data_IF_701103686301
#
_entry.id   IF_701103686301
#
_cell.length_a   1.000
_cell.length_b   1.000
_cell.length_c   1.000
_cell.angle_alpha   90.00
_cell.angle_beta   90.00
_cell.angle_gamma   90.00
#
_symmetry.space_group_name_H-M   'P 1'
#
loop_
_entity.id
_entity.type
_entity.pdbx_description
1 polymer ?
#
# COMPACT_ATOMS: atom_id res chain seq x y z
N UNK A 1 -10.01 -6.05 15.52
CA UNK A 1 -10.13 -4.19 16.47
C UNK A 1 -8.65 -3.74 16.91
N UNK A 2 -8.41 -3.01 16.79
CA UNK A 2 -7.28 -1.63 16.97
C UNK A 2 -8.07 -1.16 18.10
N UNK A 3 -7.05 -1.66 19.33
CA UNK A 3 -7.13 -0.30 20.51
C UNK A 3 -8.46 -1.03 21.19
N UNK A 4 -8.57 -2.27 21.39
CA UNK A 4 -9.63 -2.69 21.99
C UNK A 4 -11.23 -2.59 21.86
N UNK A 5 -11.23 -1.16 20.91
CA UNK A 5 -12.35 -1.13 20.29
C UNK A 5 -12.76 -0.49 19.23
N UNK A 6 -11.54 -0.38 18.72
CA UNK A 6 -12.03 0.68 17.20
C UNK A 6 -11.70 -0.65 16.11
N UNK A 7 -13.02 -0.98 15.05
CA UNK A 7 -12.51 -1.81 13.57
C UNK A 7 -12.00 -0.59 12.85
N UNK A 8 -10.69 -1.24 11.84
CA UNK A 8 -10.39 -0.58 11.06
C UNK A 8 -9.99 -1.63 9.82
N UNK A 9 -9.63 -1.32 8.60
CA UNK A 9 -9.80 -2.42 7.26
C UNK A 9 -8.43 -2.80 7.32
N UNK A 10 -7.48 -3.72 7.69
CA UNK A 10 -5.76 -3.57 7.88
C UNK A 10 -5.69 -3.82 6.76
N UNK A 11 -6.60 -4.01 5.37
CA UNK A 11 -6.34 -4.41 4.02
C UNK A 11 -5.92 -2.61 3.14
N UNK A 12 -6.42 -1.78 4.05
CA UNK A 12 -6.25 -0.84 3.03
C UNK A 12 -5.72 0.50 3.61
N UNK A 13 -5.95 0.03 5.28
CA UNK A 13 -5.42 1.43 6.26
C UNK A 13 -4.06 1.65 6.42
N UNK A 14 -3.45 2.45 6.36
CA UNK A 14 -1.97 3.07 6.01
C UNK A 14 -1.49 2.44 7.45
N UNK A 15 -2.28 2.89 8.33
CA UNK A 15 -1.99 3.17 9.78
C UNK A 15 -2.05 1.59 10.70
N UNK A 16 -2.65 0.73 10.04
CA UNK A 16 -3.28 -0.27 10.60
C UNK A 16 -3.12 -1.60 9.22
N UNK A 17 -1.88 -1.29 8.57
CA UNK A 17 -1.41 -2.36 7.30
C UNK A 17 -1.05 -3.60 7.85
N UNK A 18 -2.28 -4.97 7.69
CA UNK A 18 -1.67 -6.30 7.63
C UNK A 18 -1.97 -6.50 9.19
N UNK A 19 -2.41 -5.68 9.87
CA UNK A 19 -2.93 -5.77 11.79
C UNK A 19 -2.59 -4.29 12.38
N UNK A 20 -3.00 -4.28 13.05
CA UNK A 20 -3.40 -2.92 14.44
C UNK A 20 -1.55 -2.43 14.84
N UNK A 21 -1.61 -0.91 14.67
CA UNK A 21 -0.27 -0.46 14.80
C UNK A 21 0.90 -0.47 14.25
N UNK A 22 0.51 -0.92 12.66
CA UNK A 22 1.32 -1.33 12.13
C UNK A 22 1.34 -0.22 10.90
N UNK A 23 1.16 0.97 11.42
CA UNK A 23 1.50 1.82 9.87
C UNK A 23 2.85 1.97 8.80
N UNK A 24 2.15 1.75 8.13
CA UNK A 24 3.41 1.91 6.21
C UNK A 24 4.04 2.92 6.73
N UNK A 25 5.74 2.77 6.38
CA UNK A 25 6.38 4.18 5.97
C UNK A 25 5.89 4.94 4.92
N UNK A 26 6.31 6.15 5.02
CA UNK A 26 6.23 7.46 4.49
C UNK A 26 6.38 6.79 3.02
N UNK A 27 5.45 7.80 2.22
CA UNK A 27 5.34 6.95 0.99
C UNK A 27 4.88 5.80 0.08
N UNK A 28 4.58 4.81 1.50
CA UNK A 28 3.92 3.39 0.83
C UNK A 28 2.36 3.40 1.55
N UNK A 29 1.67 2.68 0.54
CA UNK A 29 0.21 2.66 0.70
C UNK A 29 -0.24 1.84 1.09
N UNK A 30 -1.09 0.85 2.13
CA UNK A 30 -1.78 -0.26 2.03
C UNK A 30 -2.18 -0.84 1.13
N UNK A 31 -1.99 -1.97 0.68
CA UNK A 31 -2.75 -2.79 -0.61
C UNK A 31 -2.66 -3.93 -0.21
N UNK A 32 -4.08 -4.71 -0.06
CA UNK A 32 -4.26 -5.73 0.81
C UNK A 32 -3.79 -6.20 2.00
N UNK A 33 -3.34 -5.82 2.75
CA UNK A 33 -2.24 -6.12 3.76
C UNK A 33 -1.00 -5.85 4.03
N UNK A 34 -0.59 -5.29 2.73
CA UNK A 34 0.88 -4.70 2.95
C UNK A 34 1.30 -3.69 2.55
N UNK A 35 2.25 -3.12 2.99
CA UNK A 35 2.82 -1.52 2.98
C UNK A 35 3.56 -1.64 1.39
N UNK A 36 3.14 -1.37 0.30
CA UNK A 36 3.58 -1.34 -0.98
C UNK A 36 3.80 0.63 -1.10
N UNK A 37 4.99 0.76 -2.34
CA UNK A 37 5.53 1.73 -2.91
C UNK A 37 4.56 1.79 -4.34
N UNK A 38 3.88 2.79 -4.07
CA UNK A 38 3.03 3.20 -5.12
C UNK A 38 3.63 4.06 -6.13
N UNK A 39 5.48 4.96 -5.56
CA UNK A 39 6.10 5.24 -6.79
C UNK A 39 6.82 4.50 -7.79
N UNK A 40 7.12 3.46 -6.93
CA UNK A 40 8.37 2.70 -7.91
C UNK A 40 7.92 1.28 -7.76
N UNK A 41 7.18 0.71 -7.30
CA UNK A 41 6.80 -0.68 -7.11
C UNK A 41 5.88 -0.91 -8.83
N UNK A 42 6.14 -1.62 -9.71
CA UNK A 42 5.91 -1.95 -10.95
C UNK A 42 4.68 -2.90 -10.69
N UNK A 43 4.27 -3.00 -9.75
CA UNK A 43 3.19 -3.99 -9.89
C UNK A 43 2.03 -3.59 -9.26
N UNK A 44 2.14 -2.12 -8.02
CA UNK A 44 1.18 -1.45 -7.77
C UNK A 44 2.21 -0.32 -8.65
N UNK A 45 1.72 0.24 -9.22
CA UNK A 45 2.37 2.29 -9.55
C UNK A 45 1.16 2.97 -9.44
N UNK A 46 0.93 4.12 -9.23
CA UNK A 46 0.23 4.80 -9.03
C UNK A 46 -0.92 4.20 -8.49
N UNK A 47 -1.38 3.10 -7.99
CA UNK A 47 -2.58 2.72 -6.99
C UNK A 47 -2.34 0.78 -6.93
N UNK A 48 -2.79 0.57 -5.86
CA UNK A 48 -2.95 -0.79 -5.81
C UNK A 48 -3.23 -1.64 -6.80
N UNK A 49 -2.39 -3.39 -7.37
CA UNK A 49 -2.55 -3.92 -8.32
C UNK A 49 -2.72 -3.23 -9.57
N UNK A 50 -1.78 -2.26 -9.56
CA UNK A 50 -1.83 -1.84 -11.15
C UNK A 50 -0.25 -2.03 -11.49
N UNK A 51 -0.21 -2.89 -12.72
CA UNK A 51 0.77 -3.37 -13.01
C UNK A 51 1.21 -2.91 -14.47
N UNK A 52 2.66 -2.27 -14.08
CA UNK A 52 3.14 -1.56 -15.43
C UNK A 52 3.35 -2.81 -16.43
N UNK A 53 3.43 -2.33 -18.08
CA UNK A 53 3.13 -2.88 -18.66
C UNK A 53 5.32 -3.69 -18.87
N UNK A 54 5.87 -4.46 -19.41
CA UNK A 54 6.55 -5.04 -19.07
C UNK A 54 8.06 -4.40 -19.22
N UNK A 55 8.00 -3.32 -19.70
CA UNK A 55 9.09 -2.56 -20.22
C UNK A 55 9.09 -0.91 -19.40
N UNK A 56 7.90 -0.56 -19.40
CA UNK A 56 7.58 0.81 -18.24
C UNK A 56 7.88 0.66 -17.08
N UNK A 57 8.98 1.37 -16.34
CA UNK A 57 9.35 1.40 -15.08
C UNK A 57 8.55 2.15 -14.16
N UNK A 58 8.25 2.01 -12.99
CA UNK A 58 7.27 3.01 -11.97
C UNK A 58 8.47 4.10 -11.93
N UNK A 59 7.59 5.19 -12.15
CA UNK A 59 8.74 6.31 -11.53
C UNK A 59 7.58 7.42 -11.32
N UNK A 60 7.80 8.12 -9.90
CA UNK A 60 6.64 9.33 -9.63
C UNK A 60 5.20 8.48 -9.63
N UNK A 61 4.83 7.61 -9.47
CA UNK A 61 3.33 6.92 -9.46
C UNK A 61 3.01 6.95 -10.85
N UNK A 62 3.59 6.80 -11.98
CA UNK A 62 3.71 6.68 -13.45
C UNK A 62 4.24 5.35 -13.85
N UNK A 63 3.57 5.09 -14.90
CA UNK A 63 3.55 3.72 -15.73
C UNK A 63 3.94 4.66 -17.43
#
# INVERSE_FOLDING_TARGET
>A
CCWNRFCVDTKVDPSNCGGCNKPCTYGFSCCAGKCVDLLRDRKHCGSCDNVCSKHNQCEFGLC
#
